data_IF_178773730177
#
_entry.id   IF_178773730177
#
_cell.length_a   1.000
_cell.length_b   1.000
_cell.length_c   1.000
_cell.angle_alpha   90.00
_cell.angle_beta   90.00
_cell.angle_gamma   90.00
#
_symmetry.space_group_name_H-M   'P 1'
#
loop_
_entity.id
_entity.type
_entity.pdbx_description
1 polymer ?
#
# COMPACT_ATOMS: atom_id res chain seq x y z
N UNK A 1 -11.06 2.11 -7.80
CA UNK A 1 -9.84 2.12 -7.53
C UNK A 1 -10.05 1.76 -5.95
N UNK A 2 -9.81 0.53 -5.47
CA UNK A 2 -10.55 0.31 -3.83
C UNK A 2 -10.41 1.61 -3.10
N UNK A 3 -8.93 2.25 -2.98
CA UNK A 3 -9.06 2.89 -1.86
C UNK A 3 -9.57 4.61 -2.09
N UNK A 4 -10.12 4.50 -3.42
CA UNK A 4 -11.14 5.57 -3.28
C UNK A 4 -12.54 5.86 -2.80
N UNK A 5 -12.80 4.36 -2.52
CA UNK A 5 -14.17 4.19 -2.16
C UNK A 5 -14.38 4.01 -0.42
N UNK A 6 -12.96 4.03 0.01
CA UNK A 6 -12.51 4.24 1.53
C UNK A 6 -13.57 5.61 2.33
N UNK A 7 -14.41 4.98 2.97
CA UNK A 7 -15.04 6.33 3.56
C UNK A 7 -15.56 5.92 5.10
N UNK A 8 -15.59 4.46 5.18
CA UNK A 8 -15.74 4.03 6.85
C UNK A 8 -15.21 2.77 7.24
N UNK A 9 -15.41 2.27 8.46
CA UNK A 9 -14.45 1.41 8.94
C UNK A 9 -14.63 -0.38 7.52
N UNK A 10 -16.05 0.02 7.44
CA UNK A 10 -16.17 -1.23 6.39
C UNK A 10 -15.63 -1.21 5.30
N UNK A 11 -15.64 -0.41 4.31
CA UNK A 11 -15.23 0.11 3.06
C UNK A 11 -13.29 -0.08 3.66
N UNK A 12 -12.96 0.29 4.49
CA UNK A 12 -11.24 0.04 4.63
C UNK A 12 -10.92 -1.63 4.88
N UNK A 13 -11.71 -2.07 5.77
CA UNK A 13 -11.67 -3.77 6.16
C UNK A 13 -12.00 -4.52 4.72
N UNK A 14 -12.46 -3.83 3.77
CA UNK A 14 -12.57 -4.20 2.33
C UNK A 14 -11.42 -3.81 1.64
N UNK A 15 -11.02 -2.94 1.76
CA UNK A 15 -9.38 -2.94 0.92
C UNK A 15 -8.90 -3.24 1.59
N UNK A 16 -8.34 -3.36 2.82
CA UNK A 16 -7.09 -4.17 3.17
C UNK A 16 -7.35 -5.24 2.69
N UNK A 17 -8.57 -6.27 3.21
CA UNK A 17 -8.50 -7.66 2.25
C UNK A 17 -8.52 -7.57 0.77
N UNK A 18 -8.98 -6.51 -0.53
CA UNK A 18 -8.27 -6.37 -1.28
C UNK A 18 -6.88 -6.36 -1.23
N UNK A 19 -6.46 -5.80 -0.78
CA UNK A 19 -4.72 -5.98 -0.95
C UNK A 19 -4.24 -6.83 -0.59
N UNK A 20 -4.57 -7.40 0.60
CA UNK A 20 -4.13 -8.90 0.85
C UNK A 20 -4.30 -10.41 -0.37
N UNK A 21 -4.91 -9.53 -1.20
CA UNK A 21 -5.46 -10.99 -2.37
C UNK A 21 -4.92 -10.29 -3.31
N UNK A 22 -4.20 -8.83 -3.56
CA UNK A 22 -3.53 -8.55 -4.66
C UNK A 22 -2.13 -8.79 -4.08
N UNK A 23 -1.74 -8.64 -2.94
CA UNK A 23 -0.43 -9.61 -2.74
C UNK A 23 -0.30 -10.86 -3.33
N UNK A 24 -1.00 -11.92 -2.45
CA UNK A 24 -1.49 -12.79 -2.86
C UNK A 24 -1.07 -13.77 -4.28
N UNK A 25 -2.01 -12.60 -5.39
CA UNK A 25 -2.03 -12.99 -6.69
C UNK A 25 -0.32 -12.54 -7.23
N UNK A 26 0.38 -11.18 -7.09
CA UNK A 26 1.90 -11.01 -6.46
C UNK A 26 2.47 -12.44 -6.63
N UNK A 27 2.30 -12.90 -5.54
CA UNK A 27 3.53 -13.73 -4.77
C UNK A 27 2.95 -15.36 -5.59
N UNK A 28 1.97 -15.57 -6.50
CA UNK A 28 1.60 -16.55 -7.28
C UNK A 28 2.47 -16.86 -8.41
N UNK A 29 2.63 -15.29 -8.87
CA UNK A 29 2.85 -15.14 -10.54
C UNK A 29 4.70 -14.90 -10.12
N UNK A 30 5.04 -14.51 -9.27
CA UNK A 30 6.23 -14.45 -8.89
C UNK A 30 6.95 -16.25 -8.72
N UNK A 31 6.17 -17.12 -8.03
CA UNK A 31 6.70 -18.75 -7.88
C UNK A 31 6.46 -19.26 -8.87
N UNK A 32 5.34 -18.96 -10.19
CA UNK A 32 5.59 -19.19 -11.45
C UNK A 32 6.27 -18.63 -12.60
N UNK A 33 6.54 -17.66 -11.76
CA UNK A 33 7.68 -16.84 -12.98
C UNK A 33 8.36 -15.56 -12.51
N UNK A 34 9.37 -15.30 -12.08
CA UNK A 34 9.95 -14.15 -11.34
C UNK A 34 9.92 -13.01 -11.92
N UNK A 35 9.42 -12.01 -11.62
CA UNK A 35 9.83 -10.48 -12.38
C UNK A 35 11.49 -10.26 -12.30
N UNK A 36 11.15 -9.70 -14.02
CA UNK A 36 12.59 -9.64 -14.23
C UNK A 36 13.15 -8.70 -13.09
N UNK A 37 14.86 -8.52 -12.96
CA UNK A 37 15.58 -7.96 -11.98
C UNK A 37 15.32 -6.68 -12.38
N UNK A 38 14.58 -5.77 -12.99
CA UNK A 38 14.52 -4.17 -13.45
C UNK A 38 13.13 -3.86 -13.45
N UNK A 39 12.25 -5.36 -12.87
CA UNK A 39 10.42 -4.64 -12.89
C UNK A 39 10.20 -4.57 -11.50
N UNK A 40 9.12 -3.66 -10.92
CA UNK A 40 8.43 -4.09 -10.19
C UNK A 40 8.12 -4.85 -9.76
N UNK A 41 7.63 -5.62 -8.67
CA UNK A 41 7.12 -6.94 -8.24
C UNK A 41 5.88 -7.18 -8.93
N UNK A 42 5.16 -8.14 -8.91
CA UNK A 42 4.07 -8.32 -10.06
C UNK A 42 2.57 -7.35 -9.52
N UNK A 43 2.17 -6.70 -9.94
CA UNK A 43 0.64 -6.03 -9.41
C UNK A 43 1.66 -4.85 -8.88
N UNK A 44 2.85 -4.14 -8.85
CA UNK A 44 3.20 -3.30 -8.59
C UNK A 44 4.16 -3.19 -7.42
N UNK A 45 4.32 -4.66 -6.70
CA UNK A 45 4.66 -4.58 -5.24
C UNK A 45 6.40 -4.43 -5.29
N UNK A 46 6.41 -3.25 -5.09
CA UNK A 46 7.95 -3.45 -4.64
C UNK A 46 8.82 -3.85 -2.92
N UNK A 47 8.08 -3.99 -2.27
CA UNK A 47 8.28 -4.33 -0.99
C UNK A 47 7.70 -5.94 -0.85
N UNK A 48 8.54 -6.67 -1.09
CA UNK A 48 8.98 -8.07 -1.38
C UNK A 48 8.60 -9.05 0.25
N UNK A 49 8.63 -8.14 1.47
CA UNK A 49 8.27 -8.52 2.66
C UNK A 49 7.26 -7.71 3.55
N UNK A 50 6.71 -8.13 4.62
CA UNK A 50 6.23 -7.19 5.47
C UNK A 50 6.62 -6.12 6.18
N UNK A 51 8.14 -5.84 6.47
CA UNK A 51 8.55 -5.11 6.90
C UNK A 51 8.96 -3.84 6.16
N UNK A 52 9.68 -4.77 4.97
CA UNK A 52 9.68 -3.42 3.87
C UNK A 52 8.63 -2.63 3.42
N UNK A 53 6.93 -3.57 3.55
CA UNK A 53 5.90 -2.67 3.23
C UNK A 53 5.57 -2.07 4.52
N UNK A 54 5.70 -2.55 5.48
CA UNK A 54 5.69 -0.97 6.62
C UNK A 54 6.36 0.24 6.70
N UNK A 55 7.75 -0.33 6.49
CA UNK A 55 9.15 0.66 6.43
C UNK A 55 8.68 1.92 5.16
N UNK A 56 8.25 1.48 4.31
CA UNK A 56 7.97 2.11 2.88
C UNK A 56 6.11 3.03 3.37
N UNK A 57 5.35 2.45 4.22
CA UNK A 57 4.33 2.86 4.36
C UNK A 57 4.55 4.20 5.12
N UNK A 58 5.59 4.12 6.16
CA UNK A 58 6.09 5.46 7.17
C UNK A 58 7.36 6.30 6.45
N UNK A 59 7.75 5.91 5.64
CA UNK A 59 8.60 6.68 5.13
C UNK A 59 7.80 7.68 3.74
N UNK A 60 7.18 6.81 3.18
CA UNK A 60 6.10 7.97 2.43
C UNK A 60 5.55 9.29 3.10
N UNK A 61 5.09 8.71 4.83
CA UNK A 61 4.55 9.83 5.39
C UNK A 61 5.52 10.91 6.05
N UNK A 62 6.58 10.36 6.11
CA UNK A 62 7.45 11.31 6.16
C UNK A 62 8.56 12.09 5.17
N UNK A 63 8.62 11.52 3.80
CA UNK A 63 8.92 12.22 2.96
C UNK A 63 7.48 13.27 2.04
N UNK A 64 6.69 13.04 2.78
CA UNK A 64 5.20 14.27 2.42
C UNK A 64 5.46 15.23 3.22
N UNK A 65 5.07 16.35 2.54
CA UNK A 65 4.99 18.13 3.60
C UNK A 65 6.43 18.26 4.75
N UNK A 66 7.27 17.58 4.59
CA UNK A 66 8.01 17.70 5.35
C UNK A 66 7.90 17.05 5.96
N UNK A 67 7.35 15.56 6.26
CA UNK A 67 7.28 14.98 7.97
C UNK A 67 5.88 14.93 8.33
N UNK A 68 5.19 16.36 7.92
CA UNK A 68 4.21 16.60 9.22
C UNK A 68 2.81 16.08 8.33
N UNK A 69 2.17 14.99 9.34
CA UNK A 69 1.16 14.45 9.37
C UNK A 69 -0.05 15.06 8.75
N UNK A 70 -0.47 16.43 8.73
CA UNK A 70 -1.47 17.73 8.96
C UNK A 70 -1.61 17.29 7.86
N UNK A 71 -1.34 16.95 6.68
CA UNK A 71 -2.28 16.68 5.31
C UNK A 71 -3.12 15.64 5.18
N UNK A 72 -3.16 14.95 5.96
CA UNK A 72 -4.18 14.23 6.48
C UNK A 72 -5.35 14.18 7.31
N UNK A 73 -5.06 15.02 8.12
CA UNK A 73 -5.65 15.84 9.62
C UNK A 73 -7.11 16.10 9.39
N UNK A 74 -7.27 16.75 7.74
CA UNK A 74 -8.93 17.05 7.17
C UNK A 74 -9.23 15.81 6.44
N UNK A 75 -8.69 14.50 6.56
CA UNK A 75 -9.52 13.71 5.53
C UNK A 75 -10.27 12.62 6.73
N UNK A 76 -10.95 11.74 5.97
CA UNK A 76 -11.77 10.53 6.42
C UNK A 76 -10.55 9.81 7.53
N UNK A 77 -10.21 9.81 8.89
CA UNK A 77 -9.27 8.97 9.17
C UNK A 77 -9.23 7.04 8.94
N UNK A 78 -10.44 6.58 7.78
CA UNK A 78 -10.08 5.45 7.68
C UNK A 78 -9.22 5.70 6.18
N UNK A 79 -9.82 7.27 5.44
CA UNK A 79 -9.29 7.44 4.26
C UNK A 79 -7.51 7.49 4.15
N UNK A 80 -7.16 8.22 5.27
CA UNK A 80 -5.75 8.25 5.50
C UNK A 80 -5.13 7.39 6.00
N UNK A 81 -5.82 6.41 6.74
CA UNK A 81 -5.29 5.15 7.17
C UNK A 81 -5.06 4.20 5.53
N UNK A 82 -5.86 4.32 4.69
CA UNK A 82 -5.95 3.43 3.55
C UNK A 82 -4.62 3.88 2.81
N UNK A 83 -4.59 5.29 2.32
CA UNK A 83 -3.61 5.63 1.89
C UNK A 83 -1.84 5.97 2.40
N UNK A 84 -2.00 5.70 3.79
CA UNK A 84 -1.04 5.57 4.34
C UNK A 84 -0.28 3.73 3.90
N UNK A 85 -1.23 2.74 4.05
CA UNK A 85 -0.91 1.12 4.01
C UNK A 85 -1.02 1.11 2.53
N UNK A 86 -1.65 1.91 1.48
CA UNK A 86 -1.18 1.88 0.05
C UNK A 86 0.25 2.36 -0.25
N UNK A 87 0.73 3.15 0.05
CA UNK A 87 2.25 3.83 -0.20
C UNK A 87 2.84 2.63 0.34
N UNK A 88 2.85 1.64 0.79
CA UNK A 88 3.55 1.08 1.34
C UNK A 88 3.69 -0.65 0.04
N UNK A 89 2.85 -0.40 -0.80
CA UNK A 89 2.77 -1.60 -2.10
C UNK A 89 3.69 -0.92 -2.66
N UNK A 90 4.05 0.36 -3.55
CA UNK A 90 4.34 1.02 -4.55
C UNK A 90 5.51 1.98 -3.88
N UNK A 91 5.71 2.49 -2.74
CA UNK A 91 6.74 3.27 -2.36
C UNK A 91 8.39 2.75 -2.34
N UNK A 92 9.48 3.44 -3.38
CA UNK A 92 10.65 2.98 -3.26
C UNK A 92 11.67 3.46 -2.52
#
# INVERSE_FOLDING_TARGET
MLLDDVQDLQSFIGFIDGLRRDSEDADRKEALKPAGPYSSGWNGWENGSISAFLERAVAWTEDNQGGDPAFLADENPWKAAARIIYAGKYYE
#
